data_IF_529702782383
#
_entry.id   IF_529702782383
#
_cell.length_a   1.000
_cell.length_b   1.000
_cell.length_c   1.000
_cell.angle_alpha   90.00
_cell.angle_beta   90.00
_cell.angle_gamma   90.00
#
_symmetry.space_group_name_H-M   'P 1'
#
loop_
_entity.id
_entity.type
_entity.pdbx_description
1 polymer ?
#
# COMPACT_ATOMS: atom_id res chain seq x y z
N UNK A 1 -15.34 71.96 -85.52
CA UNK A 1 -15.42 70.83 -85.15
C UNK A 1 -14.11 69.69 -84.86
N UNK A 2 -13.07 70.30 -85.48
CA UNK A 2 -11.82 69.12 -85.61
C UNK A 2 -10.92 70.32 -84.55
N UNK A 3 -10.87 71.68 -84.81
CA UNK A 3 -10.05 72.27 -83.42
C UNK A 3 -10.69 72.38 -82.09
N UNK A 4 -11.79 72.25 -82.26
CA UNK A 4 -12.80 72.18 -80.59
C UNK A 4 -12.49 70.89 -80.06
N UNK A 5 -12.42 69.87 -80.75
CA UNK A 5 -11.94 68.50 -79.96
C UNK A 5 -10.46 68.12 -79.84
N UNK A 6 -9.26 69.11 -80.74
CA UNK A 6 -8.17 69.21 -80.21
C UNK A 6 -7.93 69.68 -78.90
N UNK A 7 -8.29 71.19 -78.65
CA UNK A 7 -8.69 72.04 -77.70
C UNK A 7 -8.74 71.30 -76.29
N UNK A 8 -10.36 70.36 -76.38
CA UNK A 8 -10.34 69.59 -75.55
C UNK A 8 -9.46 68.37 -75.12
N UNK A 9 -8.69 67.63 -76.24
CA UNK A 9 -7.71 66.93 -75.66
C UNK A 9 -6.57 67.28 -74.99
N UNK A 10 -6.06 68.57 -75.72
CA UNK A 10 -4.76 69.74 -74.98
C UNK A 10 -5.18 69.49 -73.65
N UNK A 11 -6.64 69.93 -73.18
CA UNK A 11 -6.69 70.21 -71.95
C UNK A 11 -6.76 69.43 -70.91
N UNK A 12 -7.56 67.68 -71.51
CA UNK A 12 -7.62 66.75 -70.96
C UNK A 12 -6.29 66.07 -70.77
N UNK A 13 -5.14 66.49 -71.01
CA UNK A 13 -3.66 65.61 -71.35
C UNK A 13 -3.42 67.16 -70.10
N UNK A 14 -3.54 67.93 -70.56
CA UNK A 14 -2.76 69.01 -69.25
C UNK A 14 -3.18 68.62 -68.00
N UNK A 15 -4.71 68.31 -67.97
CA UNK A 15 -5.18 67.89 -66.33
C UNK A 15 -4.75 66.81 -65.93
N UNK A 16 -4.15 65.68 -66.81
CA UNK A 16 -3.62 64.53 -66.51
C UNK A 16 -2.20 64.52 -66.10
N UNK A 17 -1.85 65.23 -67.09
CA UNK A 17 -0.03 66.02 -66.30
C UNK A 17 0.02 66.25 -64.92
N UNK A 18 -0.81 67.51 -65.06
CA UNK A 18 -1.27 67.72 -63.75
C UNK A 18 -1.36 67.17 -61.98
N UNK A 19 -2.22 66.03 -62.22
CA UNK A 19 -2.51 65.08 -61.41
C UNK A 19 -1.56 64.04 -62.06
N UNK A 20 -0.18 63.98 -62.16
CA UNK A 20 0.76 62.36 -62.28
C UNK A 20 1.30 62.67 -60.79
N UNK A 21 1.68 62.15 -59.84
CA UNK A 21 2.30 61.66 -58.79
C UNK A 21 3.54 61.26 -59.35
N UNK A 22 4.32 62.37 -58.83
CA UNK A 22 6.08 62.54 -59.41
C UNK A 22 6.45 61.12 -59.03
N UNK A 23 7.44 60.68 -60.26
CA UNK A 23 8.10 59.22 -60.05
C UNK A 23 8.72 58.87 -58.30
N UNK A 24 9.47 60.62 -57.70
CA UNK A 24 10.01 60.20 -56.78
C UNK A 24 9.25 60.28 -55.39
N UNK A 25 8.03 60.36 -55.47
CA UNK A 25 6.99 59.86 -54.36
C UNK A 25 6.10 58.63 -54.38
N UNK A 26 6.59 57.98 -55.76
CA UNK A 26 6.03 56.56 -56.23
C UNK A 26 7.26 55.37 -55.55
N UNK A 27 8.64 56.32 -55.96
CA UNK A 27 9.47 55.70 -55.00
C UNK A 27 9.58 55.39 -53.47
N UNK A 28 9.63 56.47 -53.29
CA UNK A 28 9.72 56.87 -51.71
C UNK A 28 8.68 55.83 -50.95
N UNK A 29 7.42 55.73 -51.61
CA UNK A 29 6.05 54.85 -50.75
C UNK A 29 7.05 53.48 -51.22
N UNK A 30 7.09 53.03 -52.00
CA UNK A 30 7.71 51.84 -52.29
C UNK A 30 8.72 51.01 -51.90
N UNK A 31 10.04 52.40 -51.04
CA UNK A 31 10.98 52.22 -50.06
C UNK A 31 10.80 52.08 -48.78
N UNK A 32 9.38 52.93 -48.27
CA UNK A 32 8.57 52.52 -47.17
C UNK A 32 7.84 51.45 -47.05
N UNK A 33 7.18 51.29 -47.86
CA UNK A 33 6.70 49.70 -48.35
C UNK A 33 7.49 48.50 -47.78
N UNK A 34 8.48 48.58 -48.34
CA UNK A 34 9.70 47.48 -48.14
C UNK A 34 10.30 47.55 -47.04
N UNK A 35 10.41 48.71 -46.12
CA UNK A 35 10.67 48.81 -45.15
C UNK A 35 9.73 47.69 -43.86
N UNK A 36 8.60 48.76 -44.44
CA UNK A 36 7.42 47.79 -43.46
C UNK A 36 7.27 46.09 -43.32
N UNK A 37 7.27 46.03 -44.48
CA UNK A 37 7.48 44.71 -44.89
C UNK A 37 8.69 43.28 -44.03
N UNK A 38 9.81 43.94 -44.30
CA UNK A 38 10.94 43.54 -43.63
C UNK A 38 10.81 43.73 -41.90
N UNK A 39 10.13 44.94 -41.31
CA UNK A 39 10.01 45.35 -40.34
C UNK A 39 9.07 44.17 -39.81
N UNK A 40 7.93 43.66 -40.24
CA UNK A 40 6.89 43.03 -40.04
C UNK A 40 7.08 41.94 -40.42
N UNK A 41 8.33 41.17 -41.50
CA UNK A 41 8.64 40.01 -41.25
C UNK A 41 9.54 39.37 -39.78
N UNK A 42 10.20 40.39 -39.48
CA UNK A 42 11.46 40.06 -38.82
C UNK A 42 10.14 40.04 -37.17
N UNK A 43 9.57 40.85 -36.96
CA UNK A 43 8.83 40.70 -35.65
C UNK A 43 7.64 39.51 -35.84
N UNK A 44 7.56 38.95 -36.91
CA UNK A 44 6.88 37.86 -37.31
C UNK A 44 7.56 36.62 -36.96
N UNK A 45 8.68 36.88 -37.21
CA UNK A 45 9.99 35.65 -36.92
C UNK A 45 10.42 35.29 -35.59
N UNK A 46 10.27 36.74 -34.75
CA UNK A 46 10.54 36.97 -32.90
C UNK A 46 9.10 35.98 -32.91
N UNK A 47 8.04 36.27 -32.98
CA UNK A 47 6.53 35.88 -32.31
C UNK A 47 6.84 34.14 -32.44
N UNK A 48 7.21 34.09 -33.47
CA UNK A 48 7.09 32.26 -33.94
C UNK A 48 8.04 31.93 -32.95
N UNK A 49 9.35 32.44 -32.94
CA UNK A 49 10.55 31.95 -32.12
C UNK A 49 9.92 31.87 -30.28
N UNK A 50 9.28 32.60 -30.24
CA UNK A 50 8.56 33.03 -29.14
C UNK A 50 7.77 31.89 -28.48
N UNK A 51 7.22 32.04 -29.53
CA UNK A 51 5.75 30.37 -29.14
C UNK A 51 6.55 29.40 -29.15
N UNK A 52 7.71 28.99 -29.95
CA UNK A 52 8.45 27.74 -29.85
C UNK A 52 9.13 27.66 -28.35
N UNK A 53 9.59 28.53 -28.02
CA UNK A 53 9.89 28.89 -26.32
C UNK A 53 9.62 28.90 -25.62
N UNK A 54 7.80 29.04 -25.51
CA UNK A 54 6.88 28.75 -24.31
C UNK A 54 6.37 27.28 -24.62
N UNK A 55 6.78 26.76 -26.00
CA UNK A 55 6.21 25.33 -25.70
C UNK A 55 7.34 24.30 -25.41
N UNK A 56 8.70 25.09 -25.59
CA UNK A 56 9.60 24.39 -25.08
C UNK A 56 9.80 24.48 -23.51
N UNK A 57 9.34 25.66 -22.55
CA UNK A 57 9.65 25.79 -21.41
C UNK A 57 8.40 24.94 -20.79
N UNK A 58 7.03 25.06 -21.36
CA UNK A 58 5.87 23.92 -21.04
C UNK A 58 6.41 22.49 -20.88
N UNK A 59 7.02 21.90 -21.84
CA UNK A 59 7.68 20.43 -22.00
C UNK A 59 8.30 20.45 -21.04
N UNK A 60 9.63 21.29 -20.73
CA UNK A 60 10.26 21.49 -19.40
C UNK A 60 9.81 21.24 -17.90
N UNK A 61 8.91 22.51 -18.07
CA UNK A 61 8.18 22.28 -17.07
C UNK A 61 7.32 21.21 -16.17
N UNK A 62 6.67 20.33 -17.46
CA UNK A 62 5.72 19.23 -17.44
C UNK A 62 6.80 18.23 -16.59
N UNK A 63 8.05 17.74 -17.76
CA UNK A 63 9.15 17.16 -17.02
C UNK A 63 9.27 17.29 -16.41
N UNK A 64 9.80 18.25 -15.25
CA UNK A 64 10.06 18.60 -13.92
C UNK A 64 9.35 18.29 -12.97
N UNK A 65 8.24 18.43 -13.56
CA UNK A 65 6.68 17.75 -12.20
C UNK A 65 6.72 16.29 -12.27
N UNK A 66 6.68 15.78 -13.36
CA UNK A 66 6.94 14.45 -13.50
C UNK A 66 8.13 13.91 -12.76
N UNK A 67 9.58 14.15 -13.00
CA UNK A 67 10.47 13.93 -12.30
C UNK A 67 10.50 13.85 -10.69
N UNK A 68 9.65 15.39 -10.23
CA UNK A 68 9.48 15.36 -9.34
C UNK A 68 8.89 13.70 -8.10
N UNK A 69 7.31 14.04 -8.96
CA UNK A 69 6.18 13.13 -8.55
C UNK A 69 6.99 11.43 -8.23
N UNK A 70 7.71 11.66 -9.22
CA UNK A 70 8.47 9.87 -9.19
C UNK A 70 9.50 9.82 -8.24
N UNK A 71 10.21 10.66 -8.06
CA UNK A 71 11.12 10.67 -6.96
C UNK A 71 10.13 10.58 -5.33
N UNK A 72 9.34 11.42 -5.17
CA UNK A 72 8.51 11.66 -4.14
C UNK A 72 7.60 10.25 -3.96
N UNK A 73 7.18 9.65 -5.05
CA UNK A 73 6.67 8.18 -4.72
C UNK A 73 7.64 7.23 -3.96
N UNK A 74 9.04 7.00 -5.06
CA UNK A 74 10.63 6.22 -4.68
C UNK A 74 10.24 6.24 -2.90
N UNK A 75 10.91 7.57 -2.54
CA UNK A 75 10.80 8.25 -0.91
C UNK A 75 9.59 7.39 -0.13
N UNK A 76 8.54 7.63 -0.44
CA UNK A 76 7.30 6.99 0.43
C UNK A 76 7.24 5.79 0.25
N UNK A 77 7.70 4.92 -0.98
CA UNK A 77 8.09 3.69 -1.17
C UNK A 77 8.78 2.90 -0.01
N UNK A 78 10.02 3.60 -0.37
CA UNK A 78 11.59 3.73 0.82
C UNK A 78 11.29 3.58 2.16
N UNK A 79 10.41 4.35 2.66
CA UNK A 79 10.05 4.76 3.90
C UNK A 79 8.88 3.54 4.13
N UNK A 80 8.24 3.16 3.58
CA UNK A 80 7.56 2.37 3.95
C UNK A 80 7.97 0.98 3.96
N UNK A 81 8.72 0.52 3.28
CA UNK A 81 10.39 -0.52 3.26
C UNK A 81 10.85 -0.59 4.86
N UNK A 82 11.45 0.28 5.25
CA UNK A 82 12.35 0.84 6.24
C UNK A 82 11.48 0.62 7.83
N UNK A 83 9.88 1.60 7.59
CA UNK A 83 9.13 0.76 8.60
C UNK A 83 9.02 -0.35 8.88
N UNK A 84 8.41 -1.15 7.58
CA UNK A 84 8.11 -2.84 7.85
C UNK A 84 9.23 -3.72 8.23
N UNK A 85 10.61 -3.10 7.70
CA UNK A 85 11.79 -3.75 8.13
C UNK A 85 12.02 -3.68 9.52
N UNK A 86 12.13 -2.19 10.26
CA UNK A 86 12.23 -2.26 11.80
C UNK A 86 11.26 -2.84 12.47
N UNK A 87 9.94 -2.77 11.86
CA UNK A 87 9.03 -3.81 12.70
C UNK A 87 8.98 -5.19 12.71
N UNK A 88 9.62 -6.03 11.72
CA UNK A 88 9.94 -7.01 11.38
C UNK A 88 11.29 -7.83 12.01
N UNK A 89 12.15 -6.65 12.29
CA UNK A 89 13.37 -6.77 13.47
C UNK A 89 12.61 -6.45 15.10
N UNK A 90 11.82 -5.99 15.17
CA UNK A 90 11.43 -5.41 16.58
C UNK A 90 10.88 -6.33 16.89
N UNK A 91 10.20 -7.09 16.06
CA UNK A 91 8.98 -8.43 16.88
C UNK A 91 10.19 -9.63 17.09
N UNK A 92 11.38 -9.55 16.61
CA UNK A 92 12.27 -11.10 16.50
C UNK A 92 13.24 -10.53 17.91
N UNK A 93 13.23 -9.26 18.58
CA UNK A 93 14.52 -8.85 19.29
C UNK A 93 14.03 -8.64 20.86
N UNK A 94 12.95 -8.64 21.22
CA UNK A 94 11.76 -9.08 22.26
C UNK A 94 11.78 -10.40 22.84
N UNK A 95 11.61 -10.59 21.90
CA UNK A 95 11.42 -12.33 22.43
C UNK A 95 12.61 -13.43 22.86
N UNK A 96 13.53 -13.21 21.89
CA UNK A 96 14.60 -14.20 22.56
C UNK A 96 15.37 -13.92 23.94
N UNK A 97 15.43 -12.53 24.52
CA UNK A 97 15.63 -13.07 26.50
C UNK A 97 15.00 -13.35 27.02
N UNK A 98 13.68 -14.10 26.62
CA UNK A 98 12.83 -14.49 27.21
C UNK A 98 12.36 -16.07 26.78
N UNK A 99 12.98 -17.28 27.17
CA UNK A 99 12.36 -18.26 26.50
C UNK A 99 10.86 -18.86 26.56
N UNK A 100 10.17 -19.26 25.50
CA UNK A 100 9.32 -19.72 25.23
C UNK A 100 8.80 -20.88 26.42
N UNK A 101 7.75 -20.74 26.84
CA UNK A 101 6.87 -22.22 27.75
C UNK A 101 7.47 -23.46 26.54
N UNK A 102 7.04 -23.21 25.60
CA UNK A 102 7.14 -24.34 24.35
C UNK A 102 8.67 -25.25 24.37
N UNK A 103 9.62 -24.23 25.09
CA UNK A 103 10.68 -25.19 25.47
C UNK A 103 10.98 -26.03 26.49
N UNK A 104 10.06 -25.93 27.77
CA UNK A 104 9.87 -26.36 29.17
C UNK A 104 8.89 -27.51 29.28
N UNK A 105 8.49 -27.73 27.70
CA UNK A 105 7.48 -28.39 27.90
C UNK A 105 7.97 -30.19 27.82
N UNK A 106 7.55 -31.19 27.86
CA UNK A 106 8.22 -32.28 27.40
C UNK A 106 6.83 -33.09 27.09
N UNK A 107 6.34 -33.17 25.53
CA UNK A 107 5.09 -33.80 24.81
C UNK A 107 5.37 -35.47 24.39
N UNK A 108 4.68 -36.23 25.01
CA UNK A 108 4.70 -37.50 23.97
C UNK A 108 4.13 -37.43 22.70
N UNK A 109 5.00 -38.36 22.04
CA UNK A 109 4.77 -38.42 20.37
C UNK A 109 3.26 -38.44 19.98
N UNK A 110 3.05 -37.24 19.24
CA UNK A 110 1.83 -37.66 19.02
C UNK A 110 0.64 -37.15 19.02
N UNK A 111 1.02 -35.84 19.78
CA UNK A 111 0.20 -35.18 20.74
C UNK A 111 0.89 -33.40 20.58
N UNK A 112 1.69 -33.43 19.81
CA UNK A 112 1.84 -31.70 19.76
C UNK A 112 1.14 -30.92 18.90
N UNK A 113 0.32 -31.87 17.81
CA UNK A 113 -0.77 -30.97 16.97
C UNK A 113 -1.77 -30.59 17.85
N UNK A 114 -2.44 -31.63 19.00
CA UNK A 114 -3.37 -30.87 20.09
C UNK A 114 -3.09 -30.00 20.68
N UNK A 115 -1.53 -30.39 21.12
CA UNK A 115 -1.22 -28.89 22.20
C UNK A 115 -1.33 -27.83 21.20
N UNK A 116 -0.57 -27.59 19.89
CA UNK A 116 -0.51 -26.51 19.41
C UNK A 116 -2.16 -26.10 19.19
N UNK A 117 -3.02 -26.91 18.78
CA UNK A 117 -4.75 -26.32 18.79
C UNK A 117 -4.93 -25.70 19.35
N UNK A 118 -4.67 -26.67 21.01
CA UNK A 118 -5.73 -26.20 21.92
C UNK A 118 -4.60 -24.63 22.32
N UNK A 119 -3.51 -24.64 22.71
CA UNK A 119 -3.06 -23.67 23.45
C UNK A 119 -1.78 -22.62 22.57
N UNK A 120 -2.46 -22.62 21.50
CA UNK A 120 -1.11 -21.53 20.26
C UNK A 120 -0.84 -20.16 20.85
N UNK A 121 -1.22 -19.50 21.11
CA UNK A 121 -0.81 -17.95 21.76
C UNK A 121 -0.13 -18.38 22.91
N UNK A 122 -0.35 -18.88 23.92
CA UNK A 122 0.20 -19.59 24.68
C UNK A 122 1.34 -20.41 24.95
N UNK A 123 2.02 -20.74 23.75
CA UNK A 123 3.29 -21.41 23.67
C UNK A 123 4.53 -20.77 23.41
N UNK A 124 4.18 -19.80 22.80
CA UNK A 124 5.34 -19.00 22.69
C UNK A 124 5.30 -17.77 23.86
N UNK A 125 4.42 -17.67 24.76
CA UNK A 125 4.41 -17.05 26.24
C UNK A 125 5.71 -17.32 26.83
N UNK A 126 6.60 -16.61 27.74
CA UNK A 126 7.52 -17.17 29.11
C UNK A 126 7.14 -17.24 30.26
N UNK A 127 7.73 -18.09 31.17
CA UNK A 127 6.83 -17.65 32.44
C UNK A 127 7.59 -16.64 33.03
N UNK A 128 8.31 -16.20 32.54
CA UNK A 128 8.98 -14.88 32.82
C UNK A 128 8.50 -13.53 33.18
N UNK A 129 8.26 -12.96 34.13
CA UNK A 129 7.16 -12.02 34.38
C UNK A 129 7.32 -10.76 33.69
N UNK A 130 9.06 -10.57 33.29
CA UNK A 130 9.46 -9.27 32.90
C UNK A 130 8.59 -9.86 30.90
N UNK A 131 8.56 -10.74 30.83
CA UNK A 131 8.24 -10.84 29.27
C UNK A 131 7.13 -10.08 28.93
N UNK A 132 6.57 -9.46 27.72
CA UNK A 132 5.52 -8.72 27.26
C UNK A 132 4.65 -10.03 27.53
N UNK A 133 4.39 -11.11 26.85
CA UNK A 133 3.93 -12.17 27.37
C UNK A 133 4.12 -13.18 27.78
N UNK A 134 3.27 -13.32 28.74
CA UNK A 134 4.08 -14.62 29.57
C UNK A 134 3.09 -15.23 30.84
N UNK A 135 2.90 -16.49 31.11
CA UNK A 135 2.25 -17.40 31.71
C UNK A 135 2.38 -17.19 33.80
N UNK A 136 1.71 -17.12 34.44
CA UNK A 136 1.82 -16.44 35.85
C UNK A 136 1.29 -17.85 36.28
N UNK A 137 0.93 -17.72 37.47
CA UNK A 137 0.68 -19.57 38.35
C UNK A 137 -0.56 -18.71 38.68
N UNK A 138 -1.83 -19.47 38.41
CA UNK A 138 -3.22 -19.35 38.56
C UNK A 138 -3.63 -19.78 39.94
N UNK A 139 -4.48 -19.31 40.62
CA UNK A 139 -5.06 -19.70 42.07
C UNK A 139 -6.22 -20.95 41.29
N UNK A 140 -7.08 -21.49 41.54
CA UNK A 140 -8.33 -22.14 42.05
C UNK A 140 -8.37 -23.72 41.20
N UNK A 141 -9.30 -24.55 41.22
CA UNK A 141 -9.40 -25.57 40.67
C UNK A 141 -9.69 -25.63 39.73
N UNK A 142 -9.47 -26.61 38.76
CA UNK A 142 -10.30 -27.38 37.31
C UNK A 142 -11.41 -28.09 37.27
N UNK A 143 -12.37 -27.61 37.17
CA UNK A 143 -13.73 -29.10 36.91
C UNK A 143 -13.56 -30.13 36.00
N UNK A 144 -13.67 -31.05 36.07
CA UNK A 144 -13.39 -32.53 35.93
C UNK A 144 -13.93 -31.83 34.23
N UNK A 145 -13.24 -32.63 33.56
CA UNK A 145 -13.70 -32.93 32.08
C UNK A 145 -14.58 -34.00 31.97
N UNK A 146 -15.84 -34.21 30.82
CA UNK A 146 -16.46 -35.34 30.66
C UNK A 146 -15.93 -36.45 30.42
N UNK A 147 -16.73 -37.52 31.33
CA UNK A 147 -16.14 -38.58 30.87
C UNK A 147 -16.00 -39.15 29.50
N UNK A 148 -14.61 -39.97 29.38
CA UNK A 148 -14.43 -39.93 28.19
C UNK A 148 -13.50 -39.21 27.12
N UNK A 149 -12.58 -37.69 28.04
CA UNK A 149 -11.91 -37.29 27.35
C UNK A 149 -10.34 -37.09 28.70
N UNK A 150 -9.41 -37.40 28.08
CA UNK A 150 -7.90 -37.63 29.05
C UNK A 150 -7.95 -35.96 29.13
N UNK A 151 -7.57 -35.65 30.47
CA UNK A 151 -6.78 -34.07 30.50
C UNK A 151 -5.31 -34.12 29.92
N UNK A 152 -4.81 -33.11 29.05
CA UNK A 152 -3.78 -32.64 28.58
C UNK A 152 -2.77 -32.59 29.48
N UNK A 153 -2.95 -32.02 30.71
CA UNK A 153 -2.24 -31.46 31.75
C UNK A 153 -1.80 -32.78 33.02
N UNK A 154 -2.15 -34.03 32.15
CA UNK A 154 -1.91 -35.47 33.18
C UNK A 154 -1.33 -36.51 32.13
N UNK A 155 -0.67 -36.05 31.04
CA UNK A 155 -0.46 -36.45 29.78
C UNK A 155 0.93 -35.60 29.16
N UNK A 156 1.21 -34.31 29.61
CA UNK A 156 2.30 -33.29 29.29
C UNK A 156 2.99 -33.12 30.10
N UNK A 157 4.72 -33.37 30.20
CA UNK A 157 5.11 -32.51 31.61
C UNK A 157 5.66 -30.99 31.04
N UNK A 158 4.95 -29.89 32.15
CA UNK A 158 5.07 -28.90 31.97
C UNK A 158 4.62 -28.40 32.98
N UNK A 159 5.54 -26.79 33.16
CA UNK A 159 5.54 -25.67 34.37
C UNK A 159 4.28 -25.48 35.25
N UNK A 160 4.00 -25.68 36.53
CA UNK A 160 2.64 -25.21 37.19
C UNK A 160 2.31 -24.03 36.63
N UNK A 161 2.46 -23.05 36.12
CA UNK A 161 2.05 -21.51 35.41
C UNK A 161 0.70 -22.13 34.45
N UNK A 162 1.29 -23.30 33.61
CA UNK A 162 0.44 -24.02 32.52
C UNK A 162 -0.55 -24.92 32.62
N UNK A 163 -0.14 -25.74 34.07
CA UNK A 163 -1.16 -26.94 34.47
C UNK A 163 -2.08 -26.51 34.83
N UNK A 164 -2.48 -25.37 34.76
CA UNK A 164 -3.95 -25.45 34.88
C UNK A 164 -4.99 -25.36 33.63
N UNK A 165 -4.07 -24.49 32.28
CA UNK A 165 -4.95 -24.34 31.37
C UNK A 165 -4.91 -25.64 30.66
N UNK A 166 -4.16 -26.42 30.61
CA UNK A 166 -3.61 -27.83 29.99
C UNK A 166 -4.59 -28.46 30.76
N UNK A 167 -4.93 -28.52 31.72
CA UNK A 167 -5.79 -29.51 32.61
C UNK A 167 -7.24 -29.29 32.54
N UNK A 168 -7.87 -28.27 31.55
CA UNK A 168 -9.10 -27.97 30.87
C UNK A 168 -9.07 -28.56 29.23
N UNK A 169 -7.89 -29.34 29.13
CA UNK A 169 -8.28 -29.35 27.56
C UNK A 169 -8.39 -30.84 27.54
N UNK A 170 -9.15 -31.41 27.01
CA UNK A 170 -9.58 -32.95 27.32
C UNK A 170 -8.96 -33.22 25.91
N UNK A 171 -8.47 -34.67 25.76
CA UNK A 171 -7.83 -35.24 24.48
C UNK A 171 -9.44 -36.08 24.40
N UNK A 172 -9.44 -36.56 23.07
CA UNK A 172 -10.56 -37.22 22.88
C UNK A 172 -10.17 -38.04 21.52
N UNK A 173 -10.29 -39.49 21.55
CA UNK A 173 -9.74 -40.48 20.15
C UNK A 173 -10.42 -40.39 18.92
N UNK A 174 -11.54 -39.54 18.88
CA UNK A 174 -12.11 -39.22 17.57
C UNK A 174 -13.14 -38.13 16.97
N UNK A 175 -12.96 -37.19 16.55
CA UNK A 175 -13.95 -36.52 15.92
C UNK A 175 -15.46 -36.61 16.37
N UNK A 176 -15.87 -37.82 16.56
CA UNK A 176 -17.56 -38.42 16.91
C UNK A 176 -17.36 -38.48 18.24
N UNK A 177 -16.16 -38.94 18.72
CA UNK A 177 -16.12 -38.66 20.32
C UNK A 177 -16.18 -36.83 20.89
N UNK A 178 -15.33 -36.11 19.93
CA UNK A 178 -15.60 -34.60 20.48
C UNK A 178 -17.05 -34.20 19.90
N UNK A 179 -17.84 -34.44 19.21
CA UNK A 179 -19.18 -33.95 18.40
C UNK A 179 -19.96 -34.47 19.59
N UNK A 180 -20.10 -35.81 20.41
CA UNK A 180 -20.48 -36.19 21.25
C UNK A 180 -20.29 -36.11 22.85
N UNK A 181 -19.40 -35.58 23.27
CA UNK A 181 -19.24 -34.72 24.36
C UNK A 181 -18.63 -33.50 24.48
N UNK A 182 -18.86 -32.50 23.38
CA UNK A 182 -18.74 -31.10 23.15
C UNK A 182 -20.35 -30.47 24.11
N UNK A 183 -21.04 -31.18 24.32
CA UNK A 183 -22.29 -30.49 24.42
C UNK A 183 -21.86 -30.40 26.40
N UNK A 184 -21.67 -31.26 26.80
CA UNK A 184 -21.20 -31.30 28.33
C UNK A 184 -20.05 -30.59 28.71
N UNK A 185 -19.31 -30.02 27.90
CA UNK A 185 -18.46 -28.88 28.49
C UNK A 185 -19.00 -28.03 29.18
N UNK A 186 -18.13 -27.73 30.17
CA UNK A 186 -17.96 -26.42 31.05
C UNK A 186 -17.43 -25.21 30.65
N UNK A 187 -17.73 -23.95 31.10
CA UNK A 187 -16.70 -22.79 30.78
C UNK A 187 -15.47 -23.25 30.99
N UNK A 188 -14.54 -22.74 30.10
CA UNK A 188 -13.22 -22.70 30.22
C UNK A 188 -12.38 -23.71 29.25
N UNK A 189 -13.51 -25.38 29.27
CA UNK A 189 -13.14 -26.37 29.28
C UNK A 189 -12.99 -26.54 27.65
N UNK A 190 -12.14 -26.72 27.00
CA UNK A 190 -11.93 -27.41 25.42
C UNK A 190 -11.68 -29.19 25.24
N UNK A 191 -11.81 -29.53 23.99
CA UNK A 191 -11.76 -31.07 24.25
C UNK A 191 -10.81 -30.85 22.32
N UNK A 192 -9.93 -31.69 22.81
CA UNK A 192 -8.58 -31.72 21.15
C UNK A 192 -8.80 -33.22 20.77
N UNK A 193 -8.79 -33.62 19.78
CA UNK A 193 -7.99 -35.21 19.06
C UNK A 193 -6.67 -34.64 18.92
N UNK A 194 -5.71 -35.82 19.13
CA UNK A 194 -4.61 -35.94 18.31
C UNK A 194 -4.12 -35.68 17.16
N UNK A 195 -5.14 -35.20 16.12
CA UNK A 195 -5.14 -34.29 15.01
C UNK A 195 -5.54 -33.05 14.28
N UNK A 196 -5.72 -32.40 15.88
CA UNK A 196 -5.97 -30.97 16.06
C UNK A 196 -7.60 -30.69 15.75
N UNK A 197 -8.32 -31.52 15.53
CA UNK A 197 -9.36 -31.21 15.50
C UNK A 197 -9.88 -30.66 17.26
N UNK A 198 -10.84 -29.47 17.35
CA UNK A 198 -11.46 -28.73 18.34
C UNK A 198 -12.97 -28.71 18.42
N UNK A 199 -12.82 -28.30 20.12
CA UNK A 199 -14.09 -28.39 20.34
C UNK A 199 -14.11 -27.32 21.58
N UNK A 200 -14.40 -26.27 21.98
CA UNK A 200 -14.57 -25.04 23.04
C UNK A 200 -16.24 -24.88 23.41
N UNK A 201 -15.79 -25.05 24.68
CA UNK A 201 -17.40 -24.51 25.90
C UNK A 201 -18.29 -23.99 25.00
N UNK A 202 -17.71 -22.73 24.32
CA UNK A 202 -18.42 -21.39 23.50
C UNK A 202 -19.05 -21.75 22.69
N UNK A 203 -18.88 -23.06 21.70
CA UNK A 203 -19.21 -23.24 20.62
C UNK A 203 -18.35 -23.12 19.40
N UNK A 204 -17.10 -22.62 19.33
CA UNK A 204 -16.22 -22.25 18.56
C UNK A 204 -15.19 -23.97 18.06
N UNK A 205 -14.98 -24.15 17.13
CA UNK A 205 -14.56 -25.44 16.78
C UNK A 205 -13.85 -25.24 15.79
N UNK A 206 -12.47 -26.25 15.57
CA UNK A 206 -11.38 -25.92 14.17
C UNK A 206 -11.97 -27.87 13.79
N UNK A 207 -11.44 -28.12 12.50
CA UNK A 207 -11.27 -29.31 11.90
C UNK A 207 -10.11 -30.08 12.02
N UNK A 208 -10.15 -30.99 11.96
CA UNK A 208 -8.49 -31.81 11.71
C UNK A 208 -7.79 -31.03 10.63
N UNK A 209 -6.55 -30.81 11.16
CA UNK A 209 -5.86 -30.50 9.85
C UNK A 209 -5.61 -29.07 9.01
N UNK A 210 -6.56 -28.63 9.31
CA UNK A 210 -6.62 -27.06 9.67
C UNK A 210 -6.21 -26.47 10.86
N UNK A 211 -4.84 -25.99 11.09
CA UNK A 211 -4.08 -25.23 12.16
C UNK A 211 -4.28 -23.62 11.69
N UNK A 212 -4.55 -22.87 12.71
CA UNK A 212 -4.87 -21.72 12.67
C UNK A 212 -3.56 -20.92 12.40
#
# INVERSE_FOLDING_TARGET
>A
RAAAQRAKLQADMDAAAAQRIADAVMAQAREQRQDAEAAFADVRAQADAQADAETRQDALFSAAQDALMAVQADESRLQAEAEGLAQALSSDGEDDAFAPIADALRVPDGLEVALAASISEGLEASVDARAARHWTRSAGDVAPLPSGAIALGTLVEAPVEALRALSAVGLVESTADGDRLAPALQAGQTLVTRDGALWRWDGYRIRAGHPD
#
